data_IF_314232234034
#
_entry.id   IF_314232234034
#
_cell.length_a   1.000
_cell.length_b   1.000
_cell.length_c   1.000
_cell.angle_alpha   90.00
_cell.angle_beta   90.00
_cell.angle_gamma   90.00
#
_symmetry.space_group_name_H-M   'P 1'
#
loop_
_entity.id
_entity.type
_entity.pdbx_description
1 polymer ?
#
# COMPACT_ATOMS: atom_id res chain seq x y z
N UNK A 1 1.66 5.71 -12.33
CA UNK A 1 1.33 5.82 -10.93
C UNK A 1 2.21 4.85 -10.21
N UNK A 2 2.21 5.29 -8.84
CA UNK A 2 3.03 4.96 -7.78
C UNK A 2 2.50 4.13 -6.86
N UNK A 3 3.30 3.16 -6.10
CA UNK A 3 3.05 1.93 -5.43
C UNK A 3 3.37 2.37 -4.11
N UNK A 4 2.94 2.26 -3.10
CA UNK A 4 2.92 2.43 -1.46
C UNK A 4 2.50 1.40 -0.74
N UNK A 5 3.37 1.19 -0.41
CA UNK A 5 3.73 -0.04 0.59
C UNK A 5 3.01 -0.06 2.28
N UNK A 6 2.08 -0.61 2.34
CA UNK A 6 1.36 -0.22 3.88
C UNK A 6 1.42 -1.65 4.76
N UNK A 7 1.24 -1.68 5.90
CA UNK A 7 0.95 -2.52 6.72
C UNK A 7 -0.11 -2.10 7.52
N UNK A 8 -1.28 -3.35 7.25
CA UNK A 8 -2.58 -2.67 8.39
C UNK A 8 -1.83 -3.62 10.25
N UNK A 9 -1.63 -2.42 10.73
CA UNK A 9 -1.38 -3.01 11.90
C UNK A 9 -2.27 -3.95 12.73
N UNK A 10 -3.37 -3.95 12.76
CA UNK A 10 -4.03 -4.20 13.60
C UNK A 10 -4.09 -5.92 12.93
N UNK A 11 -3.78 -6.35 11.81
CA UNK A 11 -3.84 -7.87 11.16
C UNK A 11 -1.82 -8.28 10.82
N UNK A 12 -1.49 -6.88 10.65
CA UNK A 12 0.02 -7.48 10.24
C UNK A 12 0.38 -7.62 8.70
N UNK A 13 -0.81 -7.31 8.18
CA UNK A 13 -1.02 -7.78 6.65
C UNK A 13 -0.18 -6.31 6.11
N UNK A 14 0.43 -6.81 4.87
CA UNK A 14 1.41 -5.85 4.17
C UNK A 14 0.63 -5.84 2.62
N UNK A 15 0.04 -4.95 2.21
CA UNK A 15 -0.20 -4.38 1.12
C UNK A 15 0.07 -3.24 0.55
N UNK A 16 -0.43 -3.26 -1.13
CA UNK A 16 0.34 -2.02 -1.96
C UNK A 16 -1.14 -1.67 -2.46
N UNK A 17 -0.80 0.05 -2.55
CA UNK A 17 -1.98 0.58 -3.52
C UNK A 17 -0.90 1.89 -4.13
N UNK A 18 -1.69 1.42 -5.37
CA UNK A 18 -1.38 2.31 -6.12
C UNK A 18 -2.23 3.24 -6.71
N UNK A 19 -1.51 4.69 -6.54
CA UNK A 19 -2.26 5.83 -6.47
C UNK A 19 -0.78 6.71 -6.83
N UNK A 20 -1.55 8.12 -7.61
CA UNK A 20 -0.77 9.23 -7.89
C UNK A 20 0.22 10.29 -6.45
N UNK A 21 -0.46 10.48 -5.10
CA UNK A 21 -0.14 10.51 -3.96
C UNK A 21 -0.41 10.12 -3.04
N UNK A 22 0.87 9.89 -1.73
CA UNK A 22 0.35 9.14 -0.52
C UNK A 22 -0.86 9.53 0.00
N UNK A 23 -1.53 11.00 -0.40
CA UNK A 23 -2.43 11.18 0.56
C UNK A 23 -3.96 10.30 0.06
N UNK A 24 -4.27 10.62 -0.86
CA UNK A 24 -4.78 9.57 -2.04
C UNK A 24 -4.46 8.07 -1.51
N UNK A 25 -3.42 7.65 -1.56
CA UNK A 25 -3.50 6.14 -1.42
C UNK A 25 -3.27 5.90 0.11
N UNK A 26 -3.06 6.81 1.13
CA UNK A 26 -3.78 6.86 2.43
C UNK A 26 -5.38 6.67 2.74
N UNK A 27 -6.02 7.46 2.10
CA UNK A 27 -7.46 7.44 1.82
C UNK A 27 -7.72 5.96 1.15
N UNK A 28 -7.15 5.66 0.23
CA UNK A 28 -7.55 4.16 -0.25
C UNK A 28 -7.49 3.13 0.58
N UNK A 29 -6.24 3.03 1.69
CA UNK A 29 -5.80 2.05 2.58
C UNK A 29 -6.71 2.31 3.12
N UNK A 30 -7.39 2.75 3.95
CA UNK A 30 -8.39 3.02 4.98
C UNK A 30 -9.71 2.83 4.46
N UNK A 31 -10.38 2.45 3.09
CA UNK A 31 -11.73 1.69 2.79
C UNK A 31 -11.01 0.51 3.01
N UNK A 32 -10.33 -0.14 2.79
CA UNK A 32 -9.47 -1.28 2.76
C UNK A 32 -9.36 -2.34 3.77
N UNK A 33 -8.93 -1.31 5.18
CA UNK A 33 -7.73 -1.90 6.17
C UNK A 33 -8.12 -0.89 7.48
N UNK A 34 -8.22 -1.51 8.61
CA UNK A 34 -8.78 -0.89 9.87
C UNK A 34 -7.25 0.46 10.09
N UNK A 35 -6.36 0.19 9.91
CA UNK A 35 -4.94 0.53 10.53
C UNK A 35 -4.16 0.57 9.58
N UNK A 36 -4.01 0.99 8.47
CA UNK A 36 -2.74 1.31 7.50
C UNK A 36 -1.67 1.97 8.03
N UNK A 37 -0.88 1.77 7.91
CA UNK A 37 0.45 2.51 8.22
C UNK A 37 1.65 2.37 6.87
N UNK A 38 1.61 3.94 6.66
CA UNK A 38 2.71 3.50 5.08
C UNK A 38 4.24 3.30 5.85
N UNK A 39 4.66 2.37 4.72
CA UNK A 39 6.21 1.85 5.22
C UNK A 39 7.04 2.74 4.12
N UNK A 40 6.60 2.83 2.55
CA UNK A 40 7.51 3.35 1.48
C UNK A 40 6.98 2.90 0.23
N UNK A 41 7.50 3.66 -0.29
CA UNK A 41 6.68 3.72 -2.11
C UNK A 41 8.35 2.52 -2.77
N UNK A 42 7.24 1.66 -3.40
CA UNK A 42 7.94 0.70 -4.24
C UNK A 42 8.27 0.87 -5.88
N UNK A 43 9.15 0.89 -6.20
CA UNK A 43 9.56 0.78 -7.65
C UNK A 43 7.89 0.27 -8.21
N UNK A 44 7.99 0.30 -9.54
CA UNK A 44 6.88 -1.00 -10.55
C UNK A 44 7.75 -2.17 -10.40
N UNK A 45 9.15 -2.36 -10.38
CA UNK A 45 9.74 -3.88 -10.69
C UNK A 45 9.28 -4.07 -9.29
N UNK A 46 9.43 -3.81 -7.78
CA UNK A 46 9.51 -3.83 -6.89
C UNK A 46 8.43 -4.60 -6.37
N UNK A 47 7.56 -3.54 -7.00
CA UNK A 47 5.89 -4.08 -6.91
C UNK A 47 5.56 -5.03 -7.46
N UNK A 48 6.03 -5.55 -8.85
CA UNK A 48 5.62 -6.32 -9.44
C UNK A 48 6.11 -7.63 -8.51
N UNK A 49 7.34 -7.74 -8.35
CA UNK A 49 8.15 -9.33 -7.67
C UNK A 49 7.71 -9.30 -6.18
N UNK A 50 6.61 -8.10 -5.29
CA UNK A 50 6.12 -8.19 -4.23
C UNK A 50 5.81 -9.51 -3.84
N UNK A 51 4.88 -9.79 -5.03
CA UNK A 51 4.14 -10.80 -4.14
C UNK A 51 3.07 -10.46 -3.46
N UNK A 52 2.86 -9.40 -3.58
CA UNK A 52 1.90 -8.47 -2.45
C UNK A 52 0.88 -8.21 -3.31
N UNK A 53 -0.72 -8.11 -2.75
CA UNK A 53 -1.90 -7.65 -3.41
C UNK A 53 -1.97 -6.23 -3.62
N UNK A 54 -2.24 -5.74 -4.61
CA UNK A 54 -2.25 -4.21 -4.39
C UNK A 54 -3.64 -3.85 -5.00
N UNK A 55 -3.98 -2.79 -4.56
CA UNK A 55 -5.24 -1.95 -4.46
C UNK A 55 -5.34 -1.05 -5.57
#
# INVERSE_FOLDING_TARGET
MRHYLFEDEATGEEFIVGEYCIEKAYIEAKLYFDEPHYICEFSDAEAEMSGLDEY
#
